data_IF_947005758276
#
_entry.id   IF_947005758276
#
_cell.length_a   1.000
_cell.length_b   1.000
_cell.length_c   1.000
_cell.angle_alpha   90.00
_cell.angle_beta   90.00
_cell.angle_gamma   90.00
#
_symmetry.space_group_name_H-M   'P 1'
#
loop_
_entity.id
_entity.type
_entity.pdbx_description
1 polymer ?
#
# COMPACT_ATOMS: atom_id res chain seq x y z
N UNK A 1 31.20 11.95 -2.16
CA UNK A 1 30.52 11.77 -3.59
C UNK A 1 30.61 13.47 -3.88
N UNK A 2 31.15 13.49 -5.08
CA UNK A 2 30.85 15.30 -5.57
C UNK A 2 30.00 15.70 -5.37
N UNK A 3 29.00 16.55 -5.21
CA UNK A 3 27.63 17.26 -4.33
C UNK A 3 27.06 17.41 -6.07
N UNK A 4 27.95 18.00 -7.09
CA UNK A 4 27.38 18.01 -8.93
C UNK A 4 26.98 16.57 -9.02
N UNK A 5 27.55 15.40 -8.73
CA UNK A 5 27.47 14.35 -9.26
C UNK A 5 26.03 13.60 -8.64
N UNK A 6 25.54 13.95 -7.44
CA UNK A 6 24.76 13.72 -7.02
C UNK A 6 23.43 14.62 -7.39
N UNK A 7 23.63 15.60 -7.99
CA UNK A 7 22.37 16.43 -8.46
C UNK A 7 22.24 16.49 -9.66
N UNK A 8 23.12 15.69 -10.19
CA UNK A 8 23.04 15.17 -11.90
C UNK A 8 22.08 13.97 -12.11
N UNK A 9 22.63 12.90 -11.11
CA UNK A 9 22.02 11.68 -10.68
C UNK A 9 20.76 11.67 -10.52
N UNK A 10 20.33 12.59 -9.60
CA UNK A 10 18.45 13.32 -9.19
C UNK A 10 18.05 13.39 -10.38
N UNK A 11 18.34 14.50 -10.86
CA UNK A 11 17.80 14.83 -12.23
C UNK A 11 17.88 13.90 -12.83
N UNK A 12 18.82 13.25 -13.63
CA UNK A 12 18.52 12.18 -14.75
C UNK A 12 17.43 11.23 -14.05
N UNK A 13 17.82 10.60 -12.53
CA UNK A 13 16.35 9.87 -12.13
C UNK A 13 15.15 10.89 -12.06
N UNK A 14 14.78 11.66 -11.94
CA UNK A 14 13.65 12.52 -12.11
C UNK A 14 12.86 12.84 -13.36
N UNK A 15 13.83 12.65 -14.23
CA UNK A 15 13.47 12.81 -15.63
C UNK A 15 13.09 10.87 -16.27
N UNK A 16 14.27 10.46 -15.76
CA UNK A 16 13.81 9.03 -15.99
C UNK A 16 12.55 8.52 -15.50
N UNK A 17 12.32 9.01 -14.32
CA UNK A 17 10.77 8.59 -13.43
C UNK A 17 9.82 8.93 -14.25
N UNK A 18 9.87 10.57 -14.51
CA UNK A 18 8.55 11.11 -15.48
C UNK A 18 8.43 10.21 -16.86
N UNK A 19 9.74 10.01 -18.08
CA UNK A 19 9.14 9.56 -19.02
C UNK A 19 8.97 7.41 -18.52
N UNK A 20 9.41 7.04 -17.50
CA UNK A 20 8.42 6.08 -17.28
C UNK A 20 7.14 6.16 -16.91
N UNK A 21 6.38 7.29 -16.38
CA UNK A 21 5.47 7.66 -15.62
C UNK A 21 4.38 7.82 -17.30
N UNK A 22 4.92 8.81 -18.02
CA UNK A 22 4.46 9.07 -19.17
C UNK A 22 4.19 8.18 -20.30
N UNK A 23 5.20 7.13 -19.92
CA UNK A 23 4.89 5.89 -21.17
C UNK A 23 3.71 5.11 -20.32
N UNK A 24 3.99 4.17 -18.62
CA UNK A 24 2.72 3.86 -17.88
C UNK A 24 1.47 4.70 -18.73
N UNK A 25 1.42 5.83 -18.47
CA UNK A 25 0.34 6.52 -18.80
C UNK A 25 -0.60 6.14 -20.42
N UNK A 26 0.40 6.34 -21.19
CA UNK A 26 -0.04 6.18 -22.91
C UNK A 26 -0.56 4.57 -22.83
N UNK A 27 0.21 3.36 -21.85
CA UNK A 27 -0.21 2.12 -22.07
C UNK A 27 -0.98 1.74 -21.15
N UNK A 28 -1.94 2.57 -20.46
CA UNK A 28 -2.67 2.16 -19.56
C UNK A 28 -4.48 1.63 -20.13
N UNK A 29 -4.78 0.36 -19.80
CA UNK A 29 -5.92 0.42 -20.20
C UNK A 29 -6.93 1.36 -19.53
N UNK A 30 -6.74 1.62 -17.96
CA UNK A 30 -6.73 2.53 -17.19
C UNK A 30 -7.56 3.67 -17.50
N UNK A 31 -8.19 4.33 -16.94
CA UNK A 31 -8.05 6.12 -17.43
C UNK A 31 -6.93 6.52 -16.42
N UNK A 32 -6.05 7.53 -16.47
CA UNK A 32 -5.15 8.16 -16.25
C UNK A 32 -5.81 9.62 -15.29
N UNK A 33 -6.76 8.67 -14.07
CA UNK A 33 -7.50 9.94 -12.96
C UNK A 33 -7.42 9.40 -11.34
N UNK A 34 -7.24 10.69 -10.59
CA UNK A 34 -6.62 10.28 -9.29
C UNK A 34 -7.60 8.64 -8.22
N UNK A 35 -9.09 9.38 -8.79
CA UNK A 35 -9.48 7.82 -8.68
C UNK A 35 -10.57 6.80 -9.97
N UNK A 36 -10.11 6.22 -9.25
CA UNK A 36 -10.90 5.03 -10.28
C UNK A 36 -12.22 4.02 -9.79
N UNK A 37 -13.12 4.32 -11.06
CA UNK A 37 -14.23 3.05 -10.56
C UNK A 37 -13.96 1.62 -10.44
N UNK A 38 -14.82 1.24 -9.51
CA UNK A 38 -14.35 -0.23 -8.72
C UNK A 38 -15.06 -0.85 -9.85
N UNK A 39 -16.29 -0.96 -10.72
CA UNK A 39 -16.55 -1.61 -11.51
C UNK A 39 -15.11 -1.89 -12.92
N UNK A 40 -14.04 -1.23 -12.72
CA UNK A 40 -12.47 -2.04 -13.89
C UNK A 40 -12.22 -3.24 -13.24
N UNK A 41 -13.01 -3.22 -12.03
CA UNK A 41 -11.48 -4.70 -11.37
C UNK A 41 -12.95 -5.17 -10.38
N UNK A 42 -12.32 -6.58 -11.17
CA UNK A 42 -13.56 -7.81 -10.21
C UNK A 42 -13.06 -8.17 -8.89
N UNK A 43 -12.16 -7.78 -8.61
CA UNK A 43 -11.44 -8.03 -7.33
C UNK A 43 -12.47 -7.11 -6.32
N UNK A 44 -12.76 -6.16 -6.63
CA UNK A 44 -13.55 -5.24 -5.97
C UNK A 44 -14.82 -5.73 -5.04
N UNK A 45 -15.55 -6.68 -5.70
CA UNK A 45 -16.68 -7.53 -5.76
C UNK A 45 -16.42 -8.26 -4.43
N UNK A 46 -15.16 -9.67 -5.25
CA UNK A 46 -14.59 -10.55 -4.00
C UNK A 46 -14.55 -9.73 -2.77
N UNK A 47 -13.37 -8.71 -2.88
CA UNK A 47 -13.29 -8.45 -1.75
C UNK A 47 -14.29 -7.98 -0.47
N UNK A 48 -15.34 -7.13 -1.08
CA UNK A 48 -16.51 -6.35 -0.22
C UNK A 48 -17.12 -7.65 0.28
N UNK A 49 -17.85 -8.51 -0.49
CA UNK A 49 -18.44 -9.85 -0.15
C UNK A 49 -17.97 -10.96 0.98
N UNK A 50 -16.70 -10.55 1.09
CA UNK A 50 -15.61 -11.50 1.87
C UNK A 50 -15.14 -10.39 3.05
N UNK A 51 -15.79 -9.25 3.15
CA UNK A 51 -15.49 -7.99 4.55
C UNK A 51 -15.32 -8.88 5.97
N UNK A 52 -16.24 -9.63 6.16
CA UNK A 52 -16.53 -10.40 7.47
C UNK A 52 -15.40 -10.87 8.19
N UNK A 53 -14.71 -11.75 7.09
CA UNK A 53 -13.76 -12.84 6.95
C UNK A 53 -12.64 -11.87 7.40
N UNK A 54 -12.44 -10.91 6.32
CA UNK A 54 -11.21 -9.95 6.75
C UNK A 54 -11.28 -9.11 7.77
N UNK A 55 -12.50 -8.84 8.17
CA UNK A 55 -12.59 -7.31 9.44
C UNK A 55 -12.27 -9.01 10.72
N UNK A 56 -12.95 -9.94 10.63
CA UNK A 56 -12.44 -10.69 11.87
C UNK A 56 -11.20 -10.94 12.10
N UNK A 57 -10.54 -11.44 11.00
CA UNK A 57 -8.85 -11.87 11.07
C UNK A 57 -8.11 -10.43 11.65
N UNK A 58 -8.72 -9.32 10.89
CA UNK A 58 -7.70 -7.99 11.40
C UNK A 58 -7.86 -7.67 12.94
N UNK A 59 -9.21 -7.49 13.08
CA UNK A 59 -9.91 -7.61 15.18
C UNK A 59 -9.09 -8.51 15.76
N UNK A 60 -8.76 -9.52 15.07
CA UNK A 60 -7.51 -10.72 16.16
C UNK A 60 -6.11 -10.02 16.08
N UNK A 61 -5.92 -9.71 14.87
CA UNK A 61 -4.78 -9.25 14.92
C UNK A 61 -4.21 -7.91 15.66
N UNK A 62 -5.22 -6.99 15.95
CA UNK A 62 -5.70 -5.65 16.31
C UNK A 62 -5.62 -5.75 18.02
N UNK A 63 -5.76 -7.20 18.50
CA UNK A 63 -6.15 -7.08 19.86
C UNK A 63 -4.22 -7.15 20.57
N UNK A 64 -3.53 -7.26 19.24
CA UNK A 64 -2.20 -7.28 20.14
C UNK A 64 -1.33 -6.00 19.29
N UNK A 65 -1.74 -5.03 19.64
CA UNK A 65 -1.46 -3.71 18.36
C UNK A 65 0.21 -3.34 18.53
N UNK A 66 0.97 -4.24 19.95
CA UNK A 66 2.72 -3.90 20.15
C UNK A 66 3.44 -4.86 19.69
N UNK A 67 2.59 -5.68 18.69
CA UNK A 67 3.01 -6.58 18.16
C UNK A 67 3.17 -6.56 16.56
N UNK A 68 2.41 -5.50 16.57
CA UNK A 68 2.82 -4.56 14.71
C UNK A 68 3.28 -3.75 14.55
N UNK A 69 4.43 -3.77 13.84
CA UNK A 69 5.60 -2.86 13.62
C UNK A 69 4.96 -1.56 12.84
N UNK A 70 5.92 -0.63 13.49
CA UNK A 70 5.27 0.80 12.85
C UNK A 70 6.09 1.16 11.12
N UNK A 71 5.38 1.31 10.06
CA UNK A 71 5.93 1.64 8.91
C UNK A 71 7.21 1.52 8.19
N UNK A 72 7.80 2.56 9.21
CA UNK A 72 9.32 3.08 9.33
C UNK A 72 10.56 2.36 9.45
N UNK A 73 9.31 1.35 10.74
CA UNK A 73 10.38 0.07 11.16
C UNK A 73 10.71 -1.16 10.00
N UNK A 74 9.74 -1.28 9.24
CA UNK A 74 9.83 -2.28 8.51
C UNK A 74 10.29 -1.57 6.75
N UNK A 75 10.18 -0.84 6.59
CA UNK A 75 10.66 0.21 5.20
C UNK A 75 11.28 1.59 5.75
N UNK A 76 12.74 1.76 5.84
CA UNK A 76 13.36 2.78 6.09
C UNK A 76 13.41 3.72 5.03
N UNK A 77 12.90 3.85 3.93
CA UNK A 77 12.95 5.03 2.84
C UNK A 77 11.63 5.36 3.52
N UNK A 78 10.62 5.09 4.33
CA UNK A 78 9.70 5.90 4.72
C UNK A 78 9.17 6.74 5.71
N UNK A 79 10.77 6.69 6.31
CA UNK A 79 10.58 7.03 7.48
C UNK A 79 10.19 9.05 7.35
N UNK A 80 9.98 9.42 6.28
CA UNK A 80 9.90 11.35 5.95
C UNK A 80 8.38 10.89 6.24
N UNK A 81 7.57 10.17 5.73
CA UNK A 81 6.45 9.91 5.95
C UNK A 81 5.96 9.33 7.05
N UNK A 82 6.41 8.17 7.72
CA UNK A 82 5.73 7.89 8.99
C UNK A 82 6.82 7.93 10.19
N UNK A 83 6.30 8.59 10.81
CA UNK A 83 6.48 9.02 12.35
C UNK A 83 6.68 8.25 13.70
N UNK A 84 7.40 7.84 14.63
CA UNK A 84 6.51 7.17 15.76
C UNK A 84 5.58 6.12 15.46
N UNK A 85 5.46 5.98 16.77
CA UNK A 85 4.52 4.50 16.88
C UNK A 85 3.15 4.69 15.63
N UNK A 86 2.93 6.01 14.91
CA UNK A 86 1.62 6.52 14.74
C UNK A 86 0.80 5.88 13.43
N UNK A 87 1.71 5.10 12.80
CA UNK A 87 1.55 4.39 11.28
C UNK A 87 1.77 2.75 11.38
N UNK A 88 1.16 2.14 11.70
CA UNK A 88 1.18 0.30 12.12
C UNK A 88 0.84 -0.19 10.59
N UNK A 89 1.78 -1.74 10.66
CA UNK A 89 1.73 -2.12 8.97
C UNK A 89 1.73 -3.74 9.63
N UNK A 90 0.63 -4.21 9.15
CA UNK A 90 0.68 -5.60 8.74
C UNK A 90 1.04 -6.42 7.51
N UNK A 91 2.19 -6.69 7.55
CA UNK A 91 2.28 -6.93 5.79
C UNK A 91 2.17 -8.72 5.83
N UNK A 92 1.07 -8.83 4.41
CA UNK A 92 0.77 -10.38 4.40
C UNK A 92 1.55 -10.36 2.83
N UNK A 93 1.71 -9.52 2.02
CA UNK A 93 2.25 -9.52 0.54
C UNK A 93 3.28 -8.39 0.82
N UNK A 94 4.20 -8.87 0.37
CA UNK A 94 5.49 -7.38 -0.28
C UNK A 94 5.96 -7.78 -1.68
N UNK A 95 5.25 -6.91 -2.55
CA UNK A 95 5.80 -7.74 -4.01
C UNK A 95 5.81 -8.76 -4.49
N UNK A 96 4.61 -9.66 -4.25
CA UNK A 96 4.22 -11.14 -4.64
C UNK A 96 4.62 -12.14 -3.55
N UNK A 97 5.75 -11.54 -2.62
CA UNK A 97 6.19 -12.00 -1.92
C UNK A 97 5.66 -12.46 -0.28
N UNK A 98 4.87 -13.68 0.04
CA UNK A 98 4.26 -14.24 0.72
C UNK A 98 4.77 -13.98 2.51
N UNK A 99 4.35 -13.15 3.25
CA UNK A 99 5.25 -13.06 4.74
C UNK A 99 4.47 -14.34 5.48
N UNK A 100 4.50 -15.20 5.24
CA UNK A 100 4.61 -16.59 5.56
C UNK A 100 3.62 -16.79 7.24
N UNK A 101 4.56 -16.31 8.17
CA UNK A 101 4.25 -15.96 9.88
C UNK A 101 2.90 -15.35 9.42
N UNK A 102 2.74 -14.36 8.98
CA UNK A 102 1.63 -13.49 9.28
C UNK A 102 -0.01 -14.02 8.47
N UNK A 103 0.87 -14.61 7.11
CA UNK A 103 -0.47 -15.07 6.52
C UNK A 103 -0.93 -16.30 6.90
N UNK A 104 -0.19 -17.08 8.16
CA UNK A 104 -1.07 -18.43 8.93
C UNK A 104 -1.77 -17.77 9.94
N UNK A 105 -1.71 -16.00 10.03
CA UNK A 105 -2.84 -15.58 11.26
C UNK A 105 -3.50 -14.99 10.66
N UNK A 106 -4.08 -14.55 9.52
CA UNK A 106 -4.72 -14.44 8.33
C UNK A 106 -5.30 -15.56 7.18
N UNK A 107 -5.51 -16.97 7.68
CA UNK A 107 -5.76 -17.58 6.27
C UNK A 107 -6.99 -17.68 5.48
N UNK A 108 -8.03 -16.59 6.07
CA UNK A 108 -9.10 -16.03 4.84
C UNK A 108 -8.35 -14.76 4.22
N UNK A 109 -8.34 -14.29 4.61
CA UNK A 109 -7.82 -12.86 4.23
C UNK A 109 -6.63 -13.67 3.14
N UNK A 110 -5.52 -14.16 3.46
CA UNK A 110 -4.34 -14.61 2.46
C UNK A 110 -5.50 -15.86 1.19
N UNK A 111 -6.50 -16.35 1.23
CA UNK A 111 -6.85 -17.26 0.66
C UNK A 111 -7.58 -16.37 -0.54
N UNK A 112 -8.22 -15.82 -0.10
CA UNK A 112 -8.95 -13.90 -0.90
C UNK A 112 -7.91 -13.40 -1.48
N UNK A 113 -6.48 -13.40 -1.18
CA UNK A 113 -5.59 -11.98 -1.24
C UNK A 113 -5.21 -12.90 -2.75
N UNK A 114 -4.64 -14.08 -2.31
CA UNK A 114 -4.28 -15.21 -3.50
C UNK A 114 -5.26 -15.51 -4.75
N UNK A 115 -6.50 -14.57 -4.62
CA UNK A 115 -7.21 -14.97 -5.73
C UNK A 115 -7.21 -13.80 -6.57
N UNK A 116 -6.23 -12.64 -6.48
CA UNK A 116 -6.52 -11.24 -7.04
C UNK A 116 -5.51 -11.59 -7.98
N UNK A 117 -5.80 -11.86 -9.84
CA UNK A 117 -4.66 -11.55 -10.58
C UNK A 117 -3.91 -10.23 -10.49
N UNK A 118 -2.56 -10.23 -10.60
CA UNK A 118 -1.51 -9.33 -10.17
C UNK A 118 -1.39 -8.73 -8.82
N UNK A 119 -1.72 -9.53 -7.88
CA UNK A 119 -1.41 -8.83 -6.44
C UNK A 119 0.21 -8.94 -6.14
N UNK A 120 0.46 -7.59 -5.62
CA UNK A 120 1.82 -6.82 -5.46
C UNK A 120 2.42 -7.61 -3.97
N UNK A 121 1.26 -6.32 -3.45
CA UNK A 121 1.66 -5.56 -2.19
C UNK A 121 -0.15 -6.20 -1.03
N UNK A 122 -0.04 -6.39 -0.14
CA UNK A 122 -0.92 -6.44 0.86
C UNK A 122 -1.08 -6.34 2.32
N UNK A 123 -1.16 -5.48 3.32
CA UNK A 123 -1.18 -5.01 4.27
C UNK A 123 -2.37 -4.57 5.30
N UNK A 124 -2.18 -4.63 6.27
CA UNK A 124 -3.46 -3.92 7.14
C UNK A 124 -3.17 -2.79 7.71
N UNK A 125 -3.12 -1.47 6.97
CA UNK A 125 -2.83 -0.32 7.05
C UNK A 125 -3.44 0.56 8.74
N UNK A 126 -2.72 0.85 9.58
CA UNK A 126 -3.61 1.72 10.89
C UNK A 126 -2.74 2.73 11.16
N UNK A 127 -3.65 4.07 11.35
CA UNK A 127 -3.49 5.47 11.32
C UNK A 127 -4.12 5.51 12.56
N UNK A 128 -2.92 6.26 13.19
CA UNK A 128 -3.62 6.91 15.18
C UNK A 128 -4.25 7.92 14.60
N UNK A 129 -5.07 7.86 16.01
CA UNK A 129 -5.67 9.30 15.97
C UNK A 129 -4.71 10.47 16.21
N UNK A 130 -5.33 12.01 15.06
CA UNK A 130 -4.50 13.10 14.89
C UNK A 130 -3.26 12.97 14.39
N UNK A 131 -3.22 11.83 13.75
CA UNK A 131 -1.97 11.43 12.62
C UNK A 131 -2.62 11.86 11.25
N UNK A 132 -1.24 12.58 10.80
CA UNK A 132 -1.27 13.03 9.42
C UNK A 132 -0.29 12.78 8.30
N UNK A 133 -0.34 11.74 7.42
CA UNK A 133 0.38 11.52 6.11
C UNK A 133 0.71 12.48 5.52
N UNK A 134 1.78 13.36 5.23
CA UNK A 134 1.84 14.48 4.65
C UNK A 134 1.78 14.21 2.69
N UNK A 135 2.10 15.18 2.08
CA UNK A 135 1.87 15.25 0.79
C UNK A 135 2.70 13.89 0.39
N UNK A 136 2.93 13.29 -0.71
CA UNK A 136 3.44 12.61 -1.19
C UNK A 136 3.25 11.45 -2.62
N UNK A 137 4.49 11.03 -3.36
CA UNK A 137 3.69 10.43 -4.46
C UNK A 137 4.26 9.01 -4.64
N UNK A 138 3.27 8.24 -5.29
CA UNK A 138 3.78 6.19 -5.31
C UNK A 138 5.02 6.57 -6.20
N UNK A 139 5.62 5.33 -6.50
CA UNK A 139 7.29 5.31 -6.81
C UNK A 139 6.88 4.92 -8.75
N UNK A 140 5.98 4.63 -9.24
CA UNK A 140 5.53 4.01 -9.98
C UNK A 140 3.59 4.02 -10.83
N UNK A 141 3.45 4.00 -12.07
CA UNK A 141 2.45 3.60 -12.23
C UNK A 141 2.07 2.17 -13.05
N UNK A 142 3.29 1.65 -12.85
CA UNK A 142 3.00 -0.34 -12.67
C UNK A 142 2.11 -0.50 -11.71
N UNK A 143 1.68 -0.19 -10.78
CA UNK A 143 0.42 -0.63 -9.84
C UNK A 143 -0.77 0.37 -9.50
N UNK A 144 -2.20 -0.35 -9.33
CA UNK A 144 -2.95 0.46 -8.64
C UNK A 144 -3.47 0.10 -7.37
N UNK A 145 -4.03 0.92 -6.53
CA UNK A 145 -3.76 1.22 -5.27
C UNK A 145 -5.57 1.05 -4.66
N UNK A 146 -5.33 0.17 -3.90
CA UNK A 146 -6.63 0.02 -3.67
C UNK A 146 -6.92 0.03 -2.04
N UNK A 147 -7.81 0.39 -1.09
CA UNK A 147 -8.23 0.22 0.49
C UNK A 147 -9.39 0.05 0.33
N UNK A 148 -9.62 -1.53 0.97
CA UNK A 148 -10.97 -1.63 1.84
C UNK A 148 -10.73 -1.41 2.93
N UNK A 149 -11.96 -0.14 3.72
CA UNK A 149 -12.12 -0.06 4.55
C UNK A 149 -12.45 -1.28 5.94
N UNK A 150 -12.14 -1.38 6.84
CA UNK A 150 -12.01 -1.92 7.83
C UNK A 150 -12.31 -1.52 9.61
N UNK A 151 -11.67 -0.28 9.82
CA UNK A 151 -12.19 0.07 11.41
C UNK A 151 -12.03 1.68 10.75
N UNK A 152 -13.45 1.97 10.36
CA UNK A 152 -13.54 3.80 10.11
C UNK A 152 -14.03 4.27 11.31
N UNK A 153 -13.42 5.66 11.77
CA UNK A 153 -13.66 6.26 12.57
C UNK A 153 -15.77 6.73 12.69
N UNK A 154 -16.00 7.12 13.64
CA UNK A 154 -17.43 7.14 13.65
C UNK A 154 -17.91 8.57 12.50
N UNK A 155 -16.71 9.93 13.03
CA UNK A 155 -16.75 11.23 12.62
C UNK A 155 -15.78 11.07 11.30
N UNK A 156 -16.47 9.95 10.17
CA UNK A 156 -15.55 9.72 8.75
C UNK A 156 -14.98 11.05 8.39
N UNK A 157 -16.00 11.96 8.07
CA UNK A 157 -15.78 13.34 7.37
C UNK A 157 -14.21 13.92 7.69
N UNK A 158 -13.81 13.69 9.42
CA UNK A 158 -12.49 14.06 9.96
C UNK A 158 -11.35 13.14 9.37
N UNK A 159 -11.50 11.95 9.13
CA UNK A 159 -11.01 11.47 8.59
C UNK A 159 -10.68 10.54 6.63
N UNK A 160 -9.45 11.42 6.18
CA UNK A 160 -9.82 11.56 4.66
C UNK A 160 -8.47 11.63 4.10
N UNK A 161 -8.85 11.18 2.60
CA UNK A 161 -7.58 10.92 1.97
C UNK A 161 -7.76 12.03 0.63
N UNK A 162 -6.67 12.73 0.11
CA UNK A 162 -6.57 13.60 -0.85
C UNK A 162 -5.77 13.30 -1.66
N UNK A 163 -6.24 13.07 -3.10
CA UNK A 163 -5.39 11.89 -4.17
C UNK A 163 -5.73 13.55 -5.08
N UNK A 164 -4.78 14.06 -5.56
CA UNK A 164 -4.84 15.41 -6.44
C UNK A 164 -5.42 16.55 -5.74
N UNK A 165 -6.57 17.03 -6.87
CA UNK A 165 -7.79 17.62 -6.38
C UNK A 165 -8.38 17.34 -5.68
N UNK A 166 -8.80 16.00 -5.41
CA UNK A 166 -9.98 14.99 -5.22
C UNK A 166 -9.71 14.35 -3.27
N UNK A 167 -11.11 14.95 -2.70
CA UNK A 167 -10.70 14.49 -1.28
C UNK A 167 -11.79 13.53 -1.39
N UNK A 168 -11.64 11.91 -0.59
CA UNK A 168 -12.13 11.05 -0.15
C UNK A 168 -12.62 10.88 0.79
N UNK A 169 -13.35 9.86 1.72
CA UNK A 169 -13.80 9.60 2.95
C UNK A 169 -13.88 7.73 2.65
N UNK A 170 -13.32 6.88 3.62
CA UNK A 170 -13.65 5.48 3.52
C UNK A 170 -14.82 5.63 4.16
N UNK A 171 -15.39 4.33 3.71
CA UNK A 171 -16.21 3.14 4.00
C UNK A 171 -16.23 2.17 4.56
N UNK A 172 -17.10 1.34 6.01
CA UNK A 172 -16.79 -0.26 6.51
C UNK A 172 -17.07 -0.80 5.07
N UNK A 173 -16.51 -1.75 4.37
CA UNK A 173 -16.58 -2.83 3.62
C UNK A 173 -16.62 -2.71 2.51
N UNK A 174 -16.13 -0.98 2.29
CA UNK A 174 -15.87 -0.95 0.89
C UNK A 174 -14.68 -0.09 -0.05
N UNK A 175 -14.56 -0.57 -1.17
CA UNK A 175 -12.82 -0.34 -1.43
C UNK A 175 -13.33 0.73 -2.30
N UNK A 176 -11.69 1.55 -2.28
CA UNK A 176 -11.15 2.94 -2.73
C UNK A 176 -10.58 2.54 -3.57
N UNK A 177 -10.27 2.32 -5.23
CA UNK A 177 -9.40 2.50 -5.66
C UNK A 177 -8.63 3.97 -6.40
N UNK A 178 -7.43 3.95 -6.11
CA UNK A 178 -6.87 5.33 -6.59
C UNK A 178 -5.21 5.27 -7.51
N UNK A 179 -5.08 5.99 -8.34
CA UNK A 179 -3.56 6.31 -8.76
C UNK A 179 -2.39 6.71 -7.71
N UNK A 180 -1.89 6.29 -6.95
CA UNK A 180 -1.05 6.89 -6.13
C UNK A 180 0.18 7.57 -6.19
N UNK A 181 0.53 7.52 -7.92
CA UNK A 181 1.45 8.32 -8.58
C UNK A 181 1.03 10.11 -8.26
N UNK A 182 -0.01 10.34 -8.44
CA UNK A 182 -1.19 11.45 -8.12
C UNK A 182 -0.27 11.91 -6.43
N UNK A 183 0.28 13.28 -6.25
CA UNK A 183 0.32 13.74 -5.03
C UNK A 183 -0.84 13.11 -4.42
N UNK A 184 -0.48 12.78 -2.96
CA UNK A 184 -1.47 12.51 -2.32
C UNK A 184 -1.15 12.55 -0.38
N UNK A 185 -1.88 12.85 0.08
CA UNK A 185 -2.20 12.38 1.50
C UNK A 185 -3.10 12.73 2.64
N UNK A 186 -3.07 11.78 3.84
CA UNK A 186 -3.97 11.18 4.54
C UNK A 186 -4.08 11.66 5.70
N UNK A 187 -5.50 12.34 6.02
CA UNK A 187 -5.43 12.94 7.63
C UNK A 187 -6.51 11.87 8.25
N UNK A 188 -6.03 11.59 9.66
CA UNK A 188 -6.99 11.16 10.34
C UNK A 188 -7.44 12.16 11.10
N UNK A 189 -7.89 13.20 11.92
CA UNK A 189 -8.24 14.07 12.20
C UNK A 189 -9.36 14.02 13.44
N UNK A 190 -9.41 12.61 13.93
CA UNK A 190 -10.23 12.22 15.09
C UNK A 190 -9.63 11.68 16.22
N UNK A 191 -10.15 10.94 16.78
CA UNK A 191 -9.92 10.52 18.32
C UNK A 191 -9.99 9.27 18.17
N UNK A 192 -10.04 8.44 17.20
CA UNK A 192 -10.18 6.64 16.62
C UNK A 192 -9.51 6.43 15.82
N UNK A 193 -8.81 4.99 15.99
CA UNK A 193 -7.99 4.47 14.78
C UNK A 193 -8.76 4.09 13.77
N UNK A 194 -8.08 4.79 12.26
CA UNK A 194 -8.90 4.43 11.31
C UNK A 194 -7.41 2.68 10.59
N UNK A 195 -8.39 1.58 10.01
CA UNK A 195 -7.77 0.92 9.40
C UNK A 195 -8.50 0.55 8.06
N UNK A 196 -7.63 0.13 7.43
CA UNK A 196 -7.73 -0.08 5.81
C UNK A 196 -7.04 -1.58 5.88
N UNK A 197 -7.93 -2.41 4.48
CA UNK A 197 -6.72 -3.66 3.80
C UNK A 197 -5.94 -2.70 2.59
N UNK A 198 -4.95 -2.31 2.89
CA UNK A 198 -4.21 -1.83 1.52
C UNK A 198 -3.99 -3.02 0.76
N UNK A 199 -4.11 -2.71 -0.97
CA UNK A 199 -3.70 -3.81 -1.91
C UNK A 199 -2.99 -2.79 -2.69
N UNK A 200 -1.95 -3.11 -3.48
CA UNK A 200 -1.57 -2.59 -4.53
C UNK A 200 -1.53 -4.21 -5.38
N UNK A 201 -2.11 -3.92 -6.76
CA UNK A 201 -2.41 -4.73 -7.77
C UNK A 201 -1.55 -4.39 -9.10
N UNK A 202 -1.05 -5.18 -9.67
CA UNK A 202 -0.51 -4.56 -11.44
C UNK A 202 -1.78 -3.64 -12.03
N UNK A 203 -1.12 -2.32 -12.81
CA UNK A 203 -2.02 -1.36 -13.29
C UNK A 203 -2.23 -2.32 -14.77
N UNK A 204 -3.99 -2.78 -15.13
CA UNK A 204 -3.82 -3.19 -16.49
C UNK A 204 -3.57 -2.19 -17.52
N UNK A 205 -2.23 -3.01 -18.46
CA UNK A 205 -1.48 -2.70 -19.20
C UNK A 205 -1.78 -3.37 -20.71
N UNK A 206 -1.83 -2.75 -21.99
CA UNK A 206 -1.61 -3.28 -23.12
C UNK A 206 -0.41 -4.19 -23.32
N UNK A 207 -0.26 -5.40 -24.11
CA UNK A 207 1.23 -6.04 -24.53
C UNK A 207 2.31 -5.14 -24.19
N UNK A 208 2.47 -4.19 -24.91
CA UNK A 208 3.71 -3.36 -24.63
C UNK A 208 4.01 -3.09 -23.45
N UNK A 209 3.17 -1.84 -22.57
CA UNK A 209 2.99 -1.15 -20.91
C UNK A 209 3.20 -2.76 -20.44
N UNK A 210 3.16 -3.81 -20.28
CA UNK A 210 2.48 -5.11 -19.39
C UNK A 210 4.58 -5.42 -19.24
N UNK A 211 4.85 -6.20 -20.71
CA UNK A 211 6.19 -6.11 -21.20
C UNK A 211 6.85 -5.20 -20.01
N UNK A 212 7.30 -4.43 -19.93
CA UNK A 212 7.78 -3.29 -19.80
C UNK A 212 7.65 -2.84 -18.07
N UNK A 213 6.45 -3.14 -17.50
CA UNK A 213 5.84 -2.96 -16.40
C UNK A 213 6.45 -4.30 -15.59
N UNK A 214 6.38 -5.34 -16.31
CA UNK A 214 6.98 -6.53 -15.61
C UNK A 214 8.93 -6.75 -15.33
N UNK A 215 9.32 -6.13 -16.28
CA UNK A 215 10.34 -6.16 -16.63
C UNK A 215 10.77 -4.78 -15.36
N UNK A 216 10.34 -3.70 -15.35
CA UNK A 216 10.36 -3.01 -14.16
C UNK A 216 10.05 -3.11 -12.70
N UNK A 217 9.34 -3.85 -12.66
CA UNK A 217 8.60 -4.88 -11.17
C UNK A 217 10.21 -5.28 -10.88
N UNK A 218 10.62 -6.84 -11.92
CA UNK A 218 11.62 -7.69 -11.94
C UNK A 218 12.60 -6.79 -11.22
N UNK A 219 12.72 -5.70 -11.85
CA UNK A 219 14.38 -4.67 -11.33
C UNK A 219 13.98 -4.38 -10.02
N UNK A 220 12.76 -4.06 -9.48
CA UNK A 220 12.67 -3.17 -8.12
C UNK A 220 12.93 -4.59 -7.29
N UNK A 221 12.09 -5.81 -7.45
CA UNK A 221 12.12 -7.13 -6.44
C UNK A 221 13.56 -7.21 -6.62
N UNK A 222 14.48 -7.36 -7.10
CA UNK A 222 15.56 -7.67 -6.71
C UNK A 222 16.32 -6.62 -6.00
N UNK A 223 16.17 -5.37 -5.92
CA UNK A 223 16.35 -4.39 -5.34
C UNK A 223 16.66 -4.23 -3.94
N UNK A 224 17.42 -3.84 -2.91
CA UNK A 224 17.59 -3.85 -2.05
C UNK A 224 15.90 -2.90 -0.81
N UNK A 225 15.18 -2.28 -2.00
CA UNK A 225 13.86 -1.06 -1.86
C UNK A 225 12.97 -2.50 -1.47
N UNK A 226 12.68 -3.88 -1.56
CA UNK A 226 12.06 -4.75 -1.55
C UNK A 226 12.79 -5.76 -0.40
N UNK A 227 14.06 -6.49 -0.75
CA UNK A 227 14.39 -7.29 0.11
C UNK A 227 14.84 -6.84 1.69
N UNK A 228 15.29 -5.56 2.11
CA UNK A 228 15.14 -4.87 3.07
C UNK A 228 14.18 -4.84 4.50
N UNK A 229 12.72 -4.45 3.12
CA UNK A 229 11.34 -4.97 4.05
C UNK A 229 11.13 -6.39 4.50
N UNK A 230 11.35 -7.12 3.85
CA UNK A 230 11.55 -8.66 3.92
C UNK A 230 11.65 -9.46 5.15
N UNK A 231 13.43 -8.92 4.95
CA UNK A 231 14.32 -9.17 6.01
C UNK A 231 14.21 -8.33 7.36
N UNK A 232 13.23 -7.45 7.24
CA UNK A 232 13.17 -6.43 8.55
C UNK A 232 11.85 -7.24 9.11
N UNK A 233 10.69 -7.06 8.20
CA UNK A 233 9.41 -8.03 8.78
C UNK A 233 10.18 -9.53 9.30
N UNK A 234 11.06 -10.53 8.79
CA UNK A 234 11.33 -11.95 9.13
C UNK A 234 11.89 -11.52 10.33
N UNK A 235 12.93 -10.75 10.79
CA UNK A 235 13.33 -10.31 12.25
C UNK A 235 12.29 -10.03 12.85
N UNK A 236 11.56 -8.94 12.74
CA UNK A 236 10.21 -8.71 14.01
C UNK A 236 9.75 -10.00 14.31
N UNK A 237 8.89 -10.47 13.20
CA UNK A 237 8.16 -11.76 13.54
C UNK A 237 8.76 -12.91 14.46
N UNK A 238 10.40 -12.83 14.17
CA UNK A 238 11.26 -13.77 15.07
C UNK A 238 11.30 -13.23 16.54
N UNK A 239 11.90 -11.86 16.78
CA UNK A 239 11.48 -11.15 17.73
C UNK A 239 9.82 -11.45 18.40
N UNK A 240 8.91 -11.08 18.26
CA UNK A 240 7.73 -11.60 18.93
C UNK A 240 7.57 -12.93 19.62
N UNK A 241 7.89 -13.54 18.44
CA UNK A 241 7.85 -15.38 18.89
C UNK A 241 8.86 -15.62 20.07
N UNK A 242 10.15 -14.99 20.09
CA UNK A 242 10.74 -14.81 21.52
C UNK A 242 10.61 -14.61 22.73
N UNK A 243 9.66 -14.00 22.72
CA UNK A 243 8.62 -12.60 23.74
C UNK A 243 7.40 -13.67 24.45
N UNK A 244 7.10 -14.38 23.85
CA UNK A 244 5.78 -15.10 23.83
C UNK A 244 5.82 -16.98 24.06
#
# INVERSE_FOLDING_TARGET
>A
MKSYLRSFIHQCGKKLLRYCGEFQGKHSQLPCTPFLENSHFECAKNLEQNWDKINKEFKQVWEHPDQIPSFHEISPDQKRISKGKKWKTFALFIFANEVTENCKLCPDTTKILKSIDGLQNAWFSILAPGYKIPPHRGPTRALIRCHLGLLIPEDKYSCWIRVDKQKKYWEAGTCMFFDDTFEHEVENNTSEYRAVLFIDLDRPMDRIGRIFNKSLLAIVQSSHYVKDPLRNLKKWNASIRNRN
#
